data_IF_347642865029
#
_entry.id   IF_347642865029
#
_cell.length_a   1.000
_cell.length_b   1.000
_cell.length_c   1.000
_cell.angle_alpha   90.00
_cell.angle_beta   90.00
_cell.angle_gamma   90.00
#
_symmetry.space_group_name_H-M   'P 1'
#
loop_
_entity.id
_entity.type
_entity.pdbx_description
1 polymer ?
#
# COMPACT_ATOMS: atom_id res chain seq x y z
N UNK A 1 38.45 10.25 -4.62
CA UNK A 1 37.97 8.82 -4.47
C UNK A 1 36.33 9.27 -4.34
N UNK A 2 35.80 9.93 -5.18
CA UNK A 2 33.83 9.94 -4.46
C UNK A 2 33.53 9.07 -4.02
N UNK A 3 32.84 8.40 -2.91
CA UNK A 3 31.81 7.79 -2.69
C UNK A 3 30.44 7.91 -3.92
N UNK A 4 30.03 6.93 -4.66
CA UNK A 4 29.06 6.67 -5.23
C UNK A 4 27.86 6.31 -4.15
N UNK A 5 27.32 6.96 -3.62
CA UNK A 5 26.18 6.37 -2.43
C UNK A 5 25.01 6.42 -3.76
N UNK A 6 25.23 5.17 -4.14
CA UNK A 6 23.83 4.21 -4.77
C UNK A 6 22.75 4.73 -4.33
N UNK A 7 21.88 5.77 -4.18
CA UNK A 7 20.67 5.90 -3.28
C UNK A 7 19.69 4.23 -4.08
N UNK A 8 19.54 3.40 -3.56
CA UNK A 8 18.75 2.32 -3.48
C UNK A 8 17.24 2.78 -2.91
N UNK A 9 16.29 2.75 -4.55
CA UNK A 9 14.83 3.29 -4.19
C UNK A 9 14.07 3.11 -2.87
N UNK A 10 14.64 2.86 -1.73
CA UNK A 10 14.28 2.81 -0.03
C UNK A 10 13.55 3.76 0.43
N UNK A 11 14.85 4.76 0.15
CA UNK A 11 14.30 5.60 1.02
C UNK A 11 12.59 6.85 0.53
N UNK A 12 12.08 6.59 -1.07
CA UNK A 12 11.37 7.07 -1.11
C UNK A 12 9.78 6.14 -0.92
N UNK A 13 9.78 4.61 -0.65
CA UNK A 13 8.67 4.34 0.18
C UNK A 13 8.79 4.39 1.03
N UNK A 14 9.45 4.23 1.98
CA UNK A 14 10.04 5.07 3.74
C UNK A 14 9.42 6.42 3.76
N UNK A 15 9.66 7.15 3.00
CA UNK A 15 8.31 8.45 2.49
C UNK A 15 7.58 8.46 2.44
N UNK A 16 6.74 7.70 1.86
CA UNK A 16 5.45 7.49 1.47
C UNK A 16 4.87 6.72 2.72
N UNK A 17 5.57 6.02 3.44
CA UNK A 17 4.81 5.39 4.41
C UNK A 17 4.59 6.16 5.70
N UNK A 18 5.37 7.45 5.82
CA UNK A 18 5.56 8.23 7.00
C UNK A 18 4.19 9.33 7.05
N UNK A 19 3.56 9.23 5.41
CA UNK A 19 2.47 9.93 5.37
C UNK A 19 1.05 8.97 5.81
N UNK A 20 1.25 7.85 5.75
CA UNK A 20 0.30 7.26 6.57
C UNK A 20 0.30 6.83 8.05
N UNK A 21 -0.64 7.65 8.82
CA UNK A 21 -0.59 8.00 9.67
C UNK A 21 -1.17 6.66 10.81
N UNK A 22 -0.37 5.40 11.61
CA UNK A 22 -0.54 4.26 12.04
C UNK A 22 -1.53 4.68 12.79
N UNK A 23 -1.79 5.64 14.06
CA UNK A 23 -2.97 5.81 14.71
C UNK A 23 -4.07 5.68 14.00
N UNK A 24 -4.47 6.72 12.99
CA UNK A 24 -5.89 6.69 12.25
C UNK A 24 -6.09 5.54 11.75
N UNK A 25 -5.10 5.01 10.93
CA UNK A 25 -5.51 3.46 10.35
C UNK A 25 -5.66 2.49 11.39
N UNK A 26 -5.16 2.35 12.47
CA UNK A 26 -5.85 1.49 13.60
C UNK A 26 -6.54 1.26 14.29
N UNK A 27 -7.25 3.11 14.15
CA UNK A 27 -8.67 3.42 14.51
C UNK A 27 -9.69 2.78 13.66
N UNK A 28 -9.48 2.54 12.27
CA UNK A 28 -10.80 2.42 11.20
C UNK A 28 -10.51 0.87 11.39
N UNK A 29 -8.97 0.17 11.73
CA UNK A 29 -9.15 -1.66 11.57
C UNK A 29 -9.87 -2.39 12.76
N UNK A 30 -9.61 -1.18 13.84
CA UNK A 30 -10.80 -1.76 15.07
C UNK A 30 -12.10 -1.04 14.93
N UNK A 31 -12.57 0.00 14.29
CA UNK A 31 -13.96 -0.01 13.92
C UNK A 31 -14.45 -1.10 13.29
N UNK A 32 -14.36 -1.30 12.08
CA UNK A 32 -14.16 -2.32 11.05
C UNK A 32 -14.11 -3.83 11.67
N UNK A 33 -13.38 -4.01 12.57
CA UNK A 33 -12.94 -5.16 13.12
C UNK A 33 -11.50 -6.16 12.41
N UNK A 34 -10.86 -5.43 11.65
CA UNK A 34 -10.13 -5.88 10.40
C UNK A 34 -9.25 -6.40 10.88
N UNK A 35 -9.08 -6.68 12.18
CA UNK A 35 -7.49 -7.48 13.03
C UNK A 35 -8.49 -8.38 13.42
N UNK A 36 -9.74 -8.64 13.39
CA UNK A 36 -9.98 -10.24 14.08
C UNK A 36 -9.79 -11.43 13.35
N UNK A 37 -9.40 -12.08 14.48
CA UNK A 37 -8.47 -13.65 14.26
C UNK A 37 -7.38 -13.37 13.83
N UNK A 38 -6.36 -12.10 13.45
CA UNK A 38 -5.02 -11.97 13.56
C UNK A 38 -4.42 -12.24 14.50
N UNK A 39 -2.71 -13.27 13.93
CA UNK A 39 -2.28 -13.30 14.94
C UNK A 39 -0.81 -12.29 14.69
N UNK A 40 -0.64 -12.24 13.83
CA UNK A 40 0.59 -11.16 13.38
C UNK A 40 0.66 -9.92 12.48
N UNK A 41 0.10 -10.68 11.22
CA UNK A 41 0.11 -9.50 10.42
C UNK A 41 -1.38 -8.76 10.13
N UNK A 42 -1.47 -7.52 11.43
CA UNK A 42 -2.66 -6.91 11.55
C UNK A 42 -2.61 -5.73 10.23
N UNK A 43 -4.33 -5.25 10.71
CA UNK A 43 -4.34 -4.70 9.06
C UNK A 43 -3.72 -3.22 8.78
N UNK A 44 -3.13 -2.66 9.30
CA UNK A 44 -1.68 -1.81 8.76
C UNK A 44 -0.66 -2.52 8.13
N UNK A 45 -0.12 -3.57 8.91
CA UNK A 45 1.29 -3.99 8.68
C UNK A 45 0.71 -4.50 6.95
N UNK A 46 -0.23 -5.17 6.84
CA UNK A 46 -1.14 -5.56 5.57
C UNK A 46 -0.93 -4.66 4.23
N UNK A 47 -1.69 -3.71 5.23
CA UNK A 47 -2.47 -1.93 3.83
C UNK A 47 -0.50 -2.23 3.50
N UNK A 48 0.49 -1.93 4.17
CA UNK A 48 2.19 -1.38 3.90
C UNK A 48 2.54 -2.50 2.62
N UNK A 49 2.36 -3.44 3.50
CA UNK A 49 2.51 -4.82 2.10
C UNK A 49 2.41 -4.80 0.88
N UNK A 50 1.29 -4.43 0.88
CA UNK A 50 0.20 -4.25 -0.28
C UNK A 50 0.62 -3.39 -1.15
N UNK A 51 0.79 -2.13 -0.71
CA UNK A 51 1.40 -0.80 -1.06
C UNK A 51 2.78 -0.79 -1.58
N UNK A 52 3.39 -1.88 -1.05
CA UNK A 52 4.72 -2.16 -1.49
C UNK A 52 4.77 -2.44 -2.22
N UNK A 53 3.54 -3.61 -2.66
CA UNK A 53 3.47 -4.76 -4.06
C UNK A 53 2.93 -3.38 -5.12
N UNK A 54 2.01 -2.76 -4.55
CA UNK A 54 1.41 -2.15 -5.55
C UNK A 54 2.54 -1.28 -6.54
N UNK A 55 3.07 -0.22 -5.66
CA UNK A 55 4.09 0.48 -6.38
C UNK A 55 5.70 -0.34 -6.77
N UNK A 56 6.04 -1.55 -6.03
CA UNK A 56 7.18 -2.49 -6.63
C UNK A 56 6.50 -2.77 -8.19
N UNK A 57 5.35 -2.98 -8.56
CA UNK A 57 4.89 -3.89 -9.86
C UNK A 57 4.83 -4.97 -9.71
N UNK A 58 4.78 -5.79 -8.00
CA UNK A 58 5.15 -7.25 -8.39
C UNK A 58 3.78 -7.72 -8.56
N UNK A 59 4.33 -9.28 -9.59
CA UNK A 59 2.85 -9.78 -10.05
C UNK A 59 2.74 -10.88 -9.09
N UNK A 60 3.37 -11.46 -8.19
CA UNK A 60 3.03 -12.63 -7.25
C UNK A 60 3.33 -11.83 -5.69
N UNK A 61 2.56 -13.06 -5.41
CA UNK A 61 2.39 -12.63 -3.48
C UNK A 61 4.07 -13.74 -3.77
N UNK A 62 4.12 -14.66 -4.17
CA UNK A 62 5.85 -15.05 -4.68
C UNK A 62 6.80 -14.24 -4.55
N UNK A 63 6.65 -13.33 -5.39
CA UNK A 63 7.58 -11.72 -5.99
C UNK A 63 7.80 -11.22 -4.65
N UNK A 64 6.42 -10.39 -3.87
CA UNK A 64 6.21 -9.74 -3.22
C UNK A 64 7.07 -10.63 -1.51
N UNK A 65 7.03 -11.78 -1.33
CA UNK A 65 8.14 -12.28 -0.85
C UNK A 65 9.60 -12.28 -1.10
N UNK A 66 9.64 -12.64 -1.95
CA UNK A 66 11.27 -12.55 -2.12
C UNK A 66 11.55 -11.01 -2.40
N UNK A 67 10.72 -9.92 -3.00
CA UNK A 67 11.14 -8.89 -2.97
C UNK A 67 11.23 -8.40 -1.37
N UNK A 68 10.41 -8.82 -0.59
CA UNK A 68 11.30 -8.46 0.88
C UNK A 68 12.12 -9.13 1.84
N UNK A 69 12.49 -10.59 1.36
CA UNK A 69 13.53 -10.78 1.50
C UNK A 69 14.97 -10.09 1.04
N UNK A 70 14.93 -9.94 -0.22
CA UNK A 70 15.91 -8.70 -0.35
C UNK A 70 16.24 -7.18 0.12
N UNK A 71 15.12 -6.97 0.64
CA UNK A 71 14.72 -5.29 1.31
C UNK A 71 15.20 -5.71 3.07
N UNK A 72 15.03 -7.17 3.56
CA UNK A 72 15.02 -7.02 4.66
C UNK A 72 15.27 -6.53 5.71
N UNK A 73 17.05 -5.76 5.48
CA UNK A 73 17.08 -4.84 6.27
C UNK A 73 16.48 -3.34 6.33
N UNK A 74 15.42 -3.32 5.22
CA UNK A 74 14.48 -2.53 5.43
C UNK A 74 13.19 -2.09 6.42
N UNK A 75 13.23 -3.39 6.55
CA UNK A 75 11.53 -3.71 7.01
C UNK A 75 11.35 -2.28 8.18
N UNK A 76 12.48 -2.86 8.92
CA UNK A 76 12.13 -1.37 9.63
C UNK A 76 11.72 -0.13 9.69
N UNK A 77 12.19 0.43 8.45
CA UNK A 77 11.86 1.72 8.09
C UNK A 77 10.43 1.58 7.17
N UNK A 78 9.50 0.09 7.23
CA UNK A 78 8.63 -0.03 6.44
C UNK A 78 7.42 -0.15 7.67
N UNK A 79 7.73 -0.33 8.72
CA UNK A 79 7.07 -0.41 10.13
C UNK A 79 6.48 -1.76 10.10
N UNK A 80 7.25 -2.86 9.61
CA UNK A 80 7.61 -4.14 9.73
C UNK A 80 8.01 -4.78 10.72
N UNK A 81 8.17 -5.76 11.74
CA UNK A 81 8.41 -5.99 12.52
C UNK A 81 9.19 -7.62 12.41
N UNK A 82 8.54 -7.99 10.89
CA UNK A 82 8.99 -9.71 11.01
C UNK A 82 8.91 -9.31 9.13
N UNK A 83 9.12 -10.52 8.73
CA UNK A 83 9.03 -10.99 7.29
C UNK A 83 7.61 -11.84 6.63
N UNK A 84 6.78 -10.92 6.47
CA UNK A 84 5.75 -11.95 5.44
C UNK A 84 5.82 -13.64 4.85
N UNK A 85 5.27 -14.51 5.35
CA UNK A 85 4.99 -15.47 4.02
C UNK A 85 4.24 -15.75 2.96
N UNK A 86 4.21 -15.54 2.12
CA UNK A 86 3.33 -16.00 1.14
C UNK A 86 1.63 -16.52 1.51
N UNK A 87 1.93 -17.64 2.10
CA UNK A 87 0.87 -17.93 2.74
C UNK A 87 -0.26 -17.35 3.78
N UNK A 88 0.38 -16.58 4.56
CA UNK A 88 -0.11 -15.06 5.24
C UNK A 88 -0.21 -14.45 4.86
N UNK A 89 -0.31 -13.78 3.60
CA UNK A 89 -0.04 -12.94 2.94
C UNK A 89 -1.71 -13.38 2.15
N UNK A 90 -1.94 -14.60 1.58
CA UNK A 90 -2.79 -15.38 0.98
C UNK A 90 -4.17 -15.20 1.44
N UNK A 91 -3.70 -15.42 2.97
CA UNK A 91 -4.57 -15.46 3.98
C UNK A 91 -5.44 -14.34 4.63
N UNK A 92 -4.45 -13.56 4.33
CA UNK A 92 -5.12 -12.56 5.06
C UNK A 92 -5.67 -11.43 4.03
N UNK A 93 -5.68 -11.57 2.55
CA UNK A 93 -5.85 -10.97 1.34
C UNK A 93 -7.09 -12.07 0.88
N UNK A 94 -7.63 -13.09 1.74
CA UNK A 94 -8.63 -14.17 1.34
C UNK A 94 -9.88 -13.33 2.77
N UNK A 95 -9.23 -13.15 3.42
CA UNK A 95 -10.02 -12.92 5.42
C UNK A 95 -10.51 -11.76 5.30
N UNK A 96 -9.36 -10.71 4.77
CA UNK A 96 -9.24 -8.80 5.32
C UNK A 96 -10.47 -8.42 4.46
N UNK A 97 -12.02 -7.62 4.75
CA UNK A 97 -12.92 -6.80 4.48
C UNK A 97 -12.12 -5.92 3.97
N UNK A 98 -12.60 -5.73 2.86
CA UNK A 98 -12.70 -4.34 1.53
C UNK A 98 -12.65 -3.44 1.69
N UNK A 99 -13.59 -3.17 2.30
CA UNK A 99 -14.28 -1.41 3.81
C UNK A 99 -13.47 -1.42 4.05
N UNK A 100 -12.38 -1.81 4.86
CA UNK A 100 -11.12 -1.53 5.61
C UNK A 100 -10.26 -0.77 4.32
N UNK A 101 -9.70 -1.49 3.67
CA UNK A 101 -9.14 -0.40 2.19
C UNK A 101 -9.46 1.03 1.77
N UNK A 102 -10.88 0.83 1.63
CA UNK A 102 -11.73 1.63 1.36
C UNK A 102 -11.69 2.79 2.31
N UNK A 103 -12.17 2.68 3.45
CA UNK A 103 -12.19 3.54 4.52
C UNK A 103 -10.58 4.39 4.56
N UNK A 104 -9.44 3.56 4.44
CA UNK A 104 -8.48 4.30 4.67
C UNK A 104 -8.47 5.33 3.50
N UNK A 105 -8.68 4.44 2.28
CA UNK A 105 -8.33 5.55 1.18
C UNK A 105 -9.61 6.62 1.33
N UNK A 106 -10.61 6.92 1.76
CA UNK A 106 -11.15 7.79 1.88
C UNK A 106 -10.37 8.86 3.17
N UNK A 107 -10.18 8.33 4.10
CA UNK A 107 -9.40 8.93 4.81
C UNK A 107 -7.95 9.97 4.34
N UNK A 108 -7.19 9.19 3.51
CA UNK A 108 -6.20 9.74 3.31
C UNK A 108 -6.65 10.61 2.10
N UNK A 109 -7.46 10.37 0.87
CA UNK A 109 -8.15 11.49 0.53
C UNK A 109 -8.32 12.40 0.57
N UNK A 110 -9.04 12.64 1.57
CA UNK A 110 -9.86 14.08 2.74
C UNK A 110 -8.62 14.59 3.38
N UNK A 111 -7.43 13.91 3.53
CA UNK A 111 -6.03 14.71 4.09
C UNK A 111 -5.44 15.59 2.75
N UNK A 112 -5.48 14.79 2.07
CA UNK A 112 -4.43 15.32 1.07
C UNK A 112 -5.38 16.19 0.30
N UNK A 113 -6.49 15.86 -0.14
CA UNK A 113 -7.23 16.47 -1.22
C UNK A 113 -6.69 18.28 -1.58
N UNK A 114 -6.76 18.77 -0.40
CA UNK A 114 -6.69 20.11 -0.30
C UNK A 114 -4.81 20.53 -1.26
N UNK A 115 -4.35 19.78 -0.67
CA UNK A 115 -2.70 19.64 -1.23
C UNK A 115 -2.76 19.50 -2.97
N UNK A 116 -3.81 17.95 -3.03
CA UNK A 116 -3.77 17.81 -4.56
C UNK A 116 -4.80 18.88 -5.12
N UNK A 117 -5.81 20.01 -4.42
CA UNK A 117 -6.82 20.24 -5.40
C UNK A 117 -5.73 21.87 -5.63
N UNK A 118 -4.21 21.74 -5.63
CA UNK A 118 -3.22 23.66 -5.68
C UNK A 118 -3.20 22.57 -7.15
N UNK A 119 -3.59 21.64 -8.13
CA UNK A 119 -2.85 21.17 -9.32
C UNK A 119 -3.53 21.59 -10.28
N UNK A 120 -4.93 22.26 -9.81
CA UNK A 120 -5.56 22.98 -11.02
C UNK A 120 -4.83 23.40 -11.82
N UNK A 121 -5.27 23.31 -13.63
CA UNK A 121 -4.63 23.69 -14.32
C UNK A 121 -5.26 25.37 -14.30
N UNK A 122 -4.90 25.87 -14.09
CA UNK A 122 -5.10 28.22 -14.35
C UNK A 122 -5.81 28.20 -15.48
N UNK A 123 -6.88 28.06 -15.08
CA UNK A 123 -7.35 29.33 -16.43
C UNK A 123 -7.75 28.74 -17.97
N UNK A 124 -9.21 28.34 -17.69
CA UNK A 124 -10.32 28.28 -19.11
C UNK A 124 -11.10 26.70 -18.93
N UNK A 125 -11.02 26.19 -18.23
CA UNK A 125 -11.92 25.05 -18.59
C UNK A 125 -13.22 25.16 -17.95
N UNK A 126 -14.54 25.99 -18.13
CA UNK A 126 -15.67 26.22 -17.98
C UNK A 126 -16.19 25.06 -17.70
N UNK A 127 -15.83 23.85 -17.99
CA UNK A 127 -16.26 22.29 -18.15
C UNK A 127 -15.66 21.46 -17.08
N UNK A 128 -16.50 20.65 -15.87
CA UNK A 128 -15.98 19.91 -15.44
C UNK A 128 -15.43 18.50 -15.79
N UNK A 129 -13.64 18.78 -15.94
CA UNK A 129 -13.56 17.61 -16.45
C UNK A 129 -13.17 16.51 -15.62
N UNK A 130 -13.68 14.94 -16.01
CA UNK A 130 -13.59 14.09 -15.84
C UNK A 130 -12.33 12.93 -15.93
N UNK A 131 -11.46 12.81 -15.42
CA UNK A 131 -10.37 11.52 -15.78
C UNK A 131 -10.88 10.40 -15.44
N UNK A 132 -11.25 9.47 -16.12
CA UNK A 132 -11.16 8.19 -16.32
C UNK A 132 -9.62 7.81 -16.88
N UNK A 133 -9.27 7.35 -15.28
CA UNK A 133 -8.04 6.51 -15.46
C UNK A 133 -8.27 4.83 -15.47
N UNK A 134 -8.05 4.18 -16.49
CA UNK A 134 -8.23 2.85 -16.80
C UNK A 134 -6.91 2.16 -16.36
N UNK A 135 -7.08 2.35 -14.70
CA UNK A 135 -5.68 1.35 -14.79
C UNK A 135 -6.04 -0.46 -14.86
N UNK A 136 -5.25 -0.82 -15.63
CA UNK A 136 -6.07 -2.08 -15.84
C UNK A 136 -5.54 -2.73 -15.12
N UNK A 137 -5.87 -3.56 -13.56
CA UNK A 137 -5.86 -4.22 -12.18
C UNK A 137 -5.45 -5.74 -13.25
N UNK A 138 -4.63 -6.01 -13.64
CA UNK A 138 -4.44 -7.62 -13.86
C UNK A 138 -4.58 -7.97 -12.68
N UNK A 139 -5.93 -8.76 -12.78
CA UNK A 139 -5.94 -10.27 -11.45
C UNK A 139 -4.91 -10.77 -11.78
N UNK A 140 -4.62 -12.00 -11.19
CA UNK A 140 -3.58 -12.59 -11.63
C UNK A 140 -4.37 -13.79 -12.40
N UNK A 141 -4.74 -13.92 -13.66
CA UNK A 141 -5.14 -14.79 -15.15
C UNK A 141 -4.76 -16.21 -14.51
N UNK A 142 -3.99 -16.86 -13.44
CA UNK A 142 -3.71 -18.17 -13.13
C UNK A 142 -4.63 -18.47 -12.55
N UNK A 143 -4.86 -17.55 -11.52
CA UNK A 143 -6.17 -18.14 -10.17
C UNK A 143 -7.01 -18.54 -10.37
N UNK A 144 -7.88 -18.20 -11.92
CA UNK A 144 -9.03 -18.89 -12.48
C UNK A 144 -9.12 -20.21 -12.76
N UNK A 145 -7.54 -20.49 -13.31
CA UNK A 145 -7.30 -21.70 -14.45
C UNK A 145 -7.41 -22.97 -13.25
N UNK A 146 -8.10 -23.27 -12.47
CA UNK A 146 -8.69 -24.78 -11.44
C UNK A 146 -9.51 -25.77 -12.19
#
# INVERSE_FOLDING_TARGET
MGKVTTNSGIPVFGEIVKLIDKQEVSKVAEKLKANRYTKRLDAYQHLIIMLYAVLGQFNSLRDIELGFYSSAQCLNHFGLDYMVRRSTLSDANARRCPAFFESVYNLLYKRYSSVLADTRPVNGLKRPLFIMDSTTISLFSQVFRG
#
